data_IF_023160166628
#
_entry.id   IF_023160166628
#
_cell.length_a   1.000
_cell.length_b   1.000
_cell.length_c   1.000
_cell.angle_alpha   90.00
_cell.angle_beta   90.00
_cell.angle_gamma   90.00
#
_symmetry.space_group_name_H-M   'P 1'
#
loop_
_entity.id
_entity.type
_entity.pdbx_description
1 polymer ?
#
# COMPACT_ATOMS: atom_id res chain seq x y z
N UNK A 1 31.34 8.87 37.09
CA UNK A 1 31.33 7.99 36.16
C UNK A 1 30.05 8.59 35.33
N UNK A 2 30.66 9.21 33.38
CA UNK A 2 29.43 10.01 32.98
C UNK A 2 28.88 8.74 32.24
N UNK A 3 27.38 8.51 32.10
CA UNK A 3 26.61 7.03 31.42
C UNK A 3 26.40 8.20 29.81
N UNK A 4 26.91 7.64 28.94
CA UNK A 4 26.71 7.88 27.60
C UNK A 4 25.72 7.49 27.14
N UNK A 5 24.80 8.58 26.83
CA UNK A 5 23.88 8.42 26.30
C UNK A 5 23.93 8.26 24.52
N UNK A 6 23.94 7.06 24.60
CA UNK A 6 23.90 7.39 22.90
C UNK A 6 22.33 7.93 22.43
N UNK A 7 22.38 9.15 21.71
CA UNK A 7 21.35 9.91 21.42
C UNK A 7 21.27 8.87 20.07
N UNK A 8 20.01 7.82 20.42
CA UNK A 8 19.73 7.14 18.85
C UNK A 8 19.42 8.76 17.78
N UNK A 9 19.87 8.87 16.77
CA UNK A 9 20.04 9.76 15.29
C UNK A 9 18.46 9.71 14.88
N UNK A 10 17.41 10.68 15.09
CA UNK A 10 16.08 10.11 14.26
C UNK A 10 16.32 10.24 12.74
N UNK A 11 17.61 10.72 12.27
CA UNK A 11 17.57 10.80 11.11
C UNK A 11 18.09 9.84 10.56
N UNK A 12 18.51 8.23 11.13
CA UNK A 12 18.92 6.95 10.86
C UNK A 12 17.64 6.04 10.89
N UNK A 13 15.97 6.79 11.21
CA UNK A 13 15.00 5.98 10.82
C UNK A 13 14.88 5.05 9.41
N UNK A 14 15.00 3.72 9.49
CA UNK A 14 14.81 3.19 8.12
C UNK A 14 13.27 4.16 7.18
N UNK A 15 13.61 5.01 6.25
CA UNK A 15 12.49 5.65 5.65
C UNK A 15 11.76 4.41 4.87
N UNK A 16 10.43 3.92 4.95
CA UNK A 16 9.63 3.05 4.35
C UNK A 16 9.58 3.36 3.17
N UNK A 17 10.07 2.58 2.13
CA UNK A 17 10.05 2.67 0.65
C UNK A 17 8.22 2.54 0.48
N UNK A 18 7.95 4.06 -0.69
CA UNK A 18 6.75 4.29 -0.79
C UNK A 18 6.95 4.27 -2.09
N UNK A 19 5.86 3.48 -2.59
CA UNK A 19 5.46 3.19 -4.20
C UNK A 19 4.18 3.79 -4.81
N UNK A 20 3.79 4.82 -5.72
CA UNK A 20 2.68 5.05 -5.67
C UNK A 20 2.09 4.71 -7.36
N UNK A 21 0.97 4.24 -7.53
CA UNK A 21 0.98 3.70 -8.91
C UNK A 21 -0.58 4.25 -9.44
N UNK A 22 -0.78 4.80 -10.67
CA UNK A 22 -2.33 5.19 -11.02
C UNK A 22 -2.97 3.94 -11.89
N UNK A 23 -3.75 3.57 -11.24
CA UNK A 23 -4.66 2.39 -11.98
C UNK A 23 -6.03 2.96 -12.66
N UNK A 24 -5.78 3.32 -13.72
CA UNK A 24 -6.36 3.76 -15.15
C UNK A 24 -8.08 2.65 -15.16
N UNK A 25 -9.20 3.23 -15.15
CA UNK A 25 -10.20 2.79 -15.38
C UNK A 25 -11.27 3.57 -16.47
N UNK A 26 -12.30 2.51 -17.25
CA UNK A 26 -12.92 2.83 -17.93
C UNK A 26 -14.37 3.29 -17.28
N UNK A 27 -14.71 4.52 -16.64
CA UNK A 27 -16.29 5.13 -16.05
C UNK A 27 -17.09 4.01 -16.52
N UNK A 28 -18.52 3.76 -16.06
CA UNK A 28 -18.50 4.21 -14.11
C UNK A 28 -17.54 2.95 -13.73
N UNK A 29 -16.60 3.59 -12.32
CA UNK A 29 -15.97 2.48 -11.43
C UNK A 29 -16.72 2.66 -10.34
N UNK A 30 -17.61 1.56 -10.00
CA UNK A 30 -18.56 1.97 -8.77
C UNK A 30 -17.85 1.30 -7.27
N UNK A 31 -17.06 2.47 -6.87
CA UNK A 31 -16.13 2.03 -6.02
C UNK A 31 -17.23 1.69 -4.64
N UNK A 32 -18.33 2.80 -4.06
CA UNK A 32 -18.96 2.75 -3.42
C UNK A 32 -19.84 0.76 -3.67
N UNK A 33 -19.89 -0.15 -4.39
CA UNK A 33 -20.30 -1.46 -4.41
C UNK A 33 -19.17 -2.28 -3.95
N UNK A 34 -17.87 -1.33 -4.48
CA UNK A 34 -16.85 -2.30 -4.01
C UNK A 34 -16.41 -2.01 -2.31
N UNK A 35 -16.71 -1.32 -2.25
CA UNK A 35 -16.74 -1.32 -0.23
C UNK A 35 -17.97 -1.49 0.19
N UNK A 36 -19.21 -1.48 -0.13
CA UNK A 36 -20.24 -2.58 0.35
C UNK A 36 -19.94 -4.33 -0.26
N UNK A 37 -19.14 -4.68 -0.68
CA UNK A 37 -18.77 -6.05 -1.01
C UNK A 37 -18.02 -6.28 -0.23
N UNK A 38 -16.96 -5.62 -0.12
CA UNK A 38 -15.53 -5.54 0.91
C UNK A 38 -16.01 -5.62 2.53
N UNK A 39 -16.71 -4.90 2.99
CA UNK A 39 -16.31 -4.34 4.24
C UNK A 39 -16.94 -5.47 5.23
N UNK A 40 -18.29 -6.17 4.88
CA UNK A 40 -18.53 -7.45 5.48
C UNK A 40 -17.53 -8.61 5.57
N UNK A 41 -16.87 -8.60 4.45
CA UNK A 41 -15.80 -9.71 4.73
C UNK A 41 -14.25 -9.27 5.01
N UNK A 42 -13.67 -8.01 5.24
CA UNK A 42 -12.64 -7.38 5.78
C UNK A 42 -11.91 -8.42 6.77
N UNK A 43 -10.91 -9.15 6.85
CA UNK A 43 -9.76 -10.15 7.98
C UNK A 43 -9.36 -8.99 8.69
N UNK A 44 -9.96 -8.97 10.01
CA UNK A 44 -9.10 -8.28 11.32
C UNK A 44 -7.51 -8.67 11.17
N UNK A 45 -7.13 -7.34 11.18
CA UNK A 45 -5.81 -6.74 10.70
C UNK A 45 -5.15 -7.00 9.83
N UNK A 46 -5.83 -7.90 8.88
CA UNK A 46 -5.42 -7.97 7.24
C UNK A 46 -5.73 -6.83 6.68
N UNK A 47 -6.80 -6.71 6.57
CA UNK A 47 -7.56 -5.67 5.63
C UNK A 47 -8.40 -4.54 6.47
N UNK A 48 -8.43 -3.10 5.90
CA UNK A 48 -9.14 -2.07 6.53
C UNK A 48 -9.66 -1.71 5.45
N UNK A 49 -11.15 -1.47 5.24
CA UNK A 49 -11.89 -1.15 4.39
C UNK A 49 -12.89 0.46 4.84
N UNK A 50 -12.82 1.49 3.94
CA UNK A 50 -13.45 2.75 4.75
C UNK A 50 -14.20 3.14 3.07
N UNK A 51 -15.25 4.06 3.39
CA UNK A 51 -15.85 4.79 2.07
C UNK A 51 -15.14 5.26 1.03
N UNK A 52 -13.59 5.87 1.75
CA UNK A 52 -13.22 6.83 0.96
C UNK A 52 -11.07 5.90 0.79
N UNK A 53 -11.43 4.73 1.09
CA UNK A 53 -9.77 3.68 1.37
C UNK A 53 -10.44 1.89 1.47
N UNK A 54 -9.60 1.56 0.31
CA UNK A 54 -9.24 -0.11 0.67
C UNK A 54 -7.63 -0.42 1.68
N UNK A 55 -7.71 -0.58 2.14
CA UNK A 55 -6.06 -1.55 2.82
C UNK A 55 -6.09 -2.56 3.50
N UNK A 56 -5.06 -3.15 3.17
CA UNK A 56 -4.43 -4.50 2.94
C UNK A 56 -2.79 -4.89 3.56
N UNK A 57 -2.69 -5.87 4.17
CA UNK A 57 -1.19 -6.43 4.35
C UNK A 57 -0.57 -6.68 2.87
N UNK A 58 0.41 -7.14 2.90
CA UNK A 58 0.84 -7.84 1.34
C UNK A 58 2.10 -8.49 1.71
N UNK A 59 2.55 -9.97 1.14
CA UNK A 59 3.84 -10.31 1.45
C UNK A 59 4.25 -10.75 -0.01
N UNK A 60 5.48 -9.59 -0.70
CA UNK A 60 6.36 -10.28 -1.62
C UNK A 60 7.67 -10.18 -1.85
N UNK A 61 8.49 -11.73 -1.78
CA UNK A 61 9.64 -12.33 -1.34
C UNK A 61 9.83 -11.70 0.22
N UNK A 62 8.70 -12.58 0.94
CA UNK A 62 9.26 -12.72 2.11
C UNK A 62 8.84 -10.97 3.06
N UNK A 63 8.85 -9.96 1.96
CA UNK A 63 8.93 -8.54 2.87
C UNK A 63 7.30 -8.77 2.94
N UNK A 64 6.96 -8.01 4.17
CA UNK A 64 5.73 -7.82 4.61
C UNK A 64 5.25 -6.55 4.47
N UNK A 65 4.58 -5.95 3.38
CA UNK A 65 3.74 -4.53 3.15
C UNK A 65 2.41 -4.07 3.10
N UNK A 66 2.16 -3.17 3.03
CA UNK A 66 0.89 -2.34 2.29
C UNK A 66 0.67 -2.15 1.68
N UNK A 67 -0.41 -2.19 0.98
CA UNK A 67 -1.73 -1.29 -0.32
C UNK A 67 -2.69 -0.54 0.28
N UNK A 68 -2.63 0.76 0.04
CA UNK A 68 -3.70 1.28 0.32
C UNK A 68 -4.40 1.99 -0.86
N UNK A 69 -5.86 1.68 -1.26
CA UNK A 69 -6.08 1.56 -2.38
C UNK A 69 -7.23 3.03 -2.16
N UNK A 70 -7.40 4.14 -3.05
CA UNK A 70 -8.11 5.06 -3.19
C UNK A 70 -8.68 5.48 -4.38
N UNK A 71 -10.48 6.14 -4.21
CA UNK A 71 -10.62 6.94 -5.48
C UNK A 71 -10.32 8.48 -5.67
N UNK A 72 -10.01 8.59 -6.52
CA UNK A 72 -10.01 10.21 -7.05
C UNK A 72 -11.10 10.78 -7.73
N UNK A 73 -11.68 11.88 -6.85
CA UNK A 73 -12.68 12.41 -7.52
C UNK A 73 -12.49 13.33 -8.83
N UNK A 74 -13.35 13.09 -9.46
CA UNK A 74 -13.12 13.69 -10.91
C UNK A 74 -11.81 12.83 -12.12
N UNK A 75 -11.51 11.78 -11.21
CA UNK A 75 -10.80 11.37 -12.16
C UNK A 75 -11.10 9.80 -12.80
N UNK A 76 -10.59 9.43 -13.77
CA UNK A 76 -10.64 8.11 -14.50
C UNK A 76 -9.26 6.97 -14.07
N UNK A 77 -8.96 7.34 -12.66
CA UNK A 77 -7.98 6.37 -12.69
C UNK A 77 -8.57 6.16 -10.73
N UNK A 78 -7.56 5.33 -9.78
CA UNK A 78 -7.36 5.12 -8.46
C UNK A 78 -6.49 5.11 -8.41
N UNK A 79 -5.70 6.00 -7.02
CA UNK A 79 -4.05 5.58 -6.29
C UNK A 79 -4.32 4.64 -5.58
N UNK A 80 -2.75 3.81 -6.46
CA UNK A 80 -2.46 2.75 -5.06
C UNK A 80 -1.26 2.77 -4.93
N UNK A 81 -1.44 2.93 -3.39
CA UNK A 81 0.18 3.19 -2.11
C UNK A 81 0.52 1.98 -1.75
N UNK A 82 1.93 1.89 -1.92
CA UNK A 82 2.28 0.60 -1.71
C UNK A 82 3.62 1.21 -0.91
N UNK A 83 3.65 0.71 0.39
CA UNK A 83 4.30 0.85 1.53
C UNK A 83 5.10 -0.78 1.84
N UNK A 84 6.58 -0.72 1.81
CA UNK A 84 7.52 -1.77 2.39
C UNK A 84 8.45 -0.96 4.09
N UNK A 85 8.43 -1.51 4.70
CA UNK A 85 9.54 -1.09 5.81
C UNK A 85 10.58 -1.30 5.26
N UNK A 86 11.54 -0.50 5.12
CA UNK A 86 12.89 -0.62 4.61
C UNK A 86 13.56 -1.48 5.55
N UNK A 87 13.58 -3.01 5.48
CA UNK A 87 14.43 -3.92 6.42
C UNK A 87 16.25 -3.39 5.25
N UNK A 88 17.02 -3.75 5.79
CA UNK A 88 18.46 -3.17 5.20
C UNK A 88 18.97 -4.39 4.76
N UNK A 89 18.18 -4.32 3.66
CA UNK A 89 18.47 -5.10 2.17
C UNK A 89 18.03 -4.42 0.96
N UNK A 90 18.76 -5.00 -0.24
CA UNK A 90 18.69 -4.21 -1.61
C UNK A 90 17.75 -3.52 -2.01
N UNK A 91 17.24 -2.11 -2.54
CA UNK A 91 15.88 -1.84 -2.98
C UNK A 91 15.58 -2.71 -4.37
N UNK A 92 16.40 -3.31 -5.02
CA UNK A 92 16.43 -3.75 -6.35
C UNK A 92 14.87 -4.77 -6.38
N UNK A 93 14.63 -5.48 -5.41
CA UNK A 93 13.60 -5.53 -5.29
C UNK A 93 12.12 -5.33 -5.41
N UNK A 94 11.90 -4.39 -5.32
CA UNK A 94 10.68 -3.57 -6.03
C UNK A 94 10.50 -3.14 -6.77
N UNK A 95 11.28 -3.29 -8.08
CA UNK A 95 10.82 -2.95 -9.30
C UNK A 95 9.67 -4.08 -10.24
N UNK A 96 9.46 -5.27 -9.40
CA UNK A 96 8.50 -6.14 -9.49
C UNK A 96 7.22 -6.01 -8.71
N UNK A 97 6.80 -5.21 -7.44
CA UNK A 97 5.58 -4.78 -7.30
C UNK A 97 4.82 -4.21 -8.54
N UNK A 98 5.23 -3.61 -8.84
CA UNK A 98 4.53 -2.78 -10.07
C UNK A 98 3.43 -3.95 -11.16
N UNK A 99 4.70 -5.04 -11.60
CA UNK A 99 4.06 -5.90 -12.26
C UNK A 99 3.11 -6.72 -11.58
N UNK A 100 3.30 -6.94 -10.60
CA UNK A 100 2.22 -7.84 -9.42
C UNK A 100 0.91 -7.08 -9.18
N UNK A 101 0.82 -5.98 -9.08
CA UNK A 101 -0.09 -4.81 -8.72
C UNK A 101 -0.79 -4.60 -10.25
N UNK A 102 -0.15 -4.47 -11.12
CA UNK A 102 -0.60 -4.63 -12.66
C UNK A 102 -1.79 -5.43 -12.41
N UNK A 103 -3.20 -4.62 -12.27
CA UNK A 103 -4.34 -5.44 -11.99
C UNK A 103 -4.60 -6.55 -12.83
N UNK A 104 -4.80 -7.70 -12.54
CA UNK A 104 -6.38 -8.42 -12.81
C UNK A 104 -7.21 -8.13 -13.23
N UNK A 105 -7.33 -6.79 -13.16
CA UNK A 105 -8.87 -5.95 -13.69
C UNK A 105 -8.53 -6.12 -15.13
N UNK A 106 -8.63 -7.44 -15.61
CA UNK A 106 -9.34 -7.02 -17.21
C UNK A 106 -11.19 -7.15 -16.69
N UNK A 107 -11.40 -6.77 -16.53
CA UNK A 107 -13.22 -6.87 -16.32
C UNK A 107 -13.80 -7.36 -17.52
#
# INVERSE_FOLDING_TARGET
MRRIHVAENPENAPTPAEITLKLPFSPPYHWSALVRFLLPRAIPGVEAVASDFYCRTICLDGLHGMVEVRPVEGQNHLLAKIRFPKVGRSPHSLSGCAAFFDLNANV
#
